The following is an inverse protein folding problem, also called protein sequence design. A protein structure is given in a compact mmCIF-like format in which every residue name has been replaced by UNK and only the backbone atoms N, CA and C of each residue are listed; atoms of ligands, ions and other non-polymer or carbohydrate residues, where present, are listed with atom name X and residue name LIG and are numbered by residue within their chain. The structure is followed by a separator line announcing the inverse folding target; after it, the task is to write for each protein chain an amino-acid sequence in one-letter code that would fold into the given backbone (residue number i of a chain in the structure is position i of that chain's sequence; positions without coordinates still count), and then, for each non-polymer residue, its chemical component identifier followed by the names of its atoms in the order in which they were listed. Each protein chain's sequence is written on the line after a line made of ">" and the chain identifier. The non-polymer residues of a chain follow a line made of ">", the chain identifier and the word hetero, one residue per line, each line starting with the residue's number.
data_IF_964581442468
#
_entry.id   IF_964581442468
#
_cell.length_a   1.000
_cell.length_b   1.000
_cell.length_c   1.000
_cell.angle_alpha   90.00
_cell.angle_beta   90.00
_cell.angle_gamma   90.00
#
_symmetry.space_group_name_H-M   'P 1'
#
loop_
_entity.id
_entity.type
_entity.pdbx_description
1 polymer ?
#
# COMPACT_ATOMS: atom_id res chain seq x y z
N UNK A 1 16.83 1.06 27.29
CA UNK A 1 16.15 1.92 27.33
C UNK A 1 14.67 0.79 27.58
N UNK A 2 13.78 0.72 28.45
CA UNK A 2 12.40 0.28 28.19
C UNK A 2 11.62 1.57 27.87
N UNK A 3 10.92 0.82 27.00
CA UNK A 3 10.22 2.07 26.00
C UNK A 3 8.87 2.67 26.66
N UNK A 4 9.32 4.17 26.95
CA UNK A 4 8.16 4.86 27.36
C UNK A 4 6.95 5.56 26.51
N UNK A 5 5.85 5.39 26.45
CA UNK A 5 5.07 5.83 25.33
C UNK A 5 4.62 7.58 26.06
N UNK A 6 5.27 8.03 26.88
CA UNK A 6 4.96 9.54 26.80
C UNK A 6 6.17 10.32 27.07
N UNK A 7 7.07 9.59 26.40
CA UNK A 7 8.64 10.33 25.85
C UNK A 7 9.14 9.84 24.14
N UNK A 8 9.19 10.67 23.91
CA UNK A 8 9.56 10.61 22.41
C UNK A 8 10.75 9.81 22.10
N UNK A 9 10.32 8.63 21.28
CA UNK A 9 11.58 7.82 21.58
C UNK A 9 12.85 7.87 20.49
N UNK A 10 13.78 8.83 20.42
CA UNK A 10 14.41 9.32 19.80
C UNK A 10 15.95 8.41 19.84
N UNK A 11 15.99 7.82 20.53
CA UNK A 11 17.02 6.70 20.57
C UNK A 11 16.76 5.32 19.99
N UNK A 12 16.06 5.53 18.95
CA UNK A 12 15.10 4.28 18.33
C UNK A 12 15.91 3.80 17.96
N UNK A 13 16.29 1.91 17.95
CA UNK A 13 17.48 1.34 17.33
C UNK A 13 17.41 1.41 15.96
N UNK A 14 18.83 1.17 15.48
CA UNK A 14 18.99 1.23 13.69
C UNK A 14 18.87 0.10 13.42
N UNK A 15 18.29 0.26 11.95
CA UNK A 15 17.77 -1.65 11.30
C UNK A 15 19.85 -2.02 10.67
N UNK A 16 19.92 -3.65 10.86
CA UNK A 16 18.90 -4.42 11.63
C UNK A 16 19.26 -4.54 13.10
N UNK A 17 17.80 -4.69 13.71
CA UNK A 17 18.20 -4.91 15.12
C UNK A 17 19.58 -6.27 15.25
N UNK A 18 19.56 -6.39 16.37
CA UNK A 18 20.73 -7.23 17.12
C UNK A 18 20.23 -8.45 17.69
N UNK A 19 19.55 -9.46 16.84
CA UNK A 19 18.34 -10.36 17.13
C UNK A 19 18.62 -10.81 16.07
N UNK A 20 18.30 -12.41 16.09
CA UNK A 20 17.87 -13.70 15.09
C UNK A 20 16.53 -12.79 14.13
N UNK A 21 16.95 -13.26 12.84
CA UNK A 21 15.63 -11.82 11.85
C UNK A 21 14.86 -13.63 11.51
N UNK A 22 15.93 -14.22 10.78
CA UNK A 22 15.48 -15.68 9.98
C UNK A 22 15.45 -16.92 10.89
N UNK A 23 13.64 -16.57 12.19
CA UNK A 23 13.25 -17.71 12.65
C UNK A 23 12.33 -18.66 12.03
N UNK A 24 12.63 -20.36 12.38
CA UNK A 24 11.71 -21.07 11.82
C UNK A 24 10.56 -20.75 11.66
N UNK A 25 9.58 -19.87 12.45
CA UNK A 25 8.27 -19.74 12.58
C UNK A 25 8.23 -18.69 11.47
N UNK A 26 8.99 -17.53 11.13
CA UNK A 26 8.80 -16.81 10.04
C UNK A 26 9.34 -17.24 8.62
N UNK A 27 10.22 -18.19 8.80
CA UNK A 27 10.55 -18.44 7.27
C UNK A 27 9.71 -19.58 6.89
N UNK A 28 8.95 -20.53 7.55
CA UNK A 28 7.62 -21.36 6.94
C UNK A 28 6.54 -20.55 6.63
N UNK A 29 6.57 -19.23 6.98
CA UNK A 29 5.59 -18.40 6.66
C UNK A 29 5.53 -17.55 5.27
N UNK A 30 6.81 -17.11 4.81
CA UNK A 30 7.73 -16.47 3.85
C UNK A 30 7.58 -17.91 2.67
N UNK A 31 7.25 -18.92 3.02
CA UNK A 31 7.16 -20.18 1.83
C UNK A 31 5.87 -19.91 1.12
N UNK A 32 4.83 -19.86 2.69
CA UNK A 32 3.36 -19.33 1.71
C UNK A 32 3.11 -18.27 1.02
N UNK A 33 3.54 -17.35 1.56
CA UNK A 33 3.73 -15.87 0.95
C UNK A 33 4.30 -15.88 -0.29
N UNK A 34 5.43 -16.21 -0.59
CA UNK A 34 6.27 -16.22 -1.66
C UNK A 34 5.26 -16.97 -2.80
N UNK A 35 4.69 -18.00 -2.54
CA UNK A 35 3.88 -18.74 -3.64
C UNK A 35 2.95 -18.27 -3.71
N UNK A 36 2.12 -17.37 -2.98
CA UNK A 36 0.95 -16.40 -3.44
C UNK A 36 1.46 -15.66 -4.61
N UNK A 37 2.63 -14.68 -3.76
CA UNK A 37 2.96 -13.62 -4.68
C UNK A 37 3.35 -14.11 -5.89
N UNK A 38 3.78 -15.22 -6.32
CA UNK A 38 4.84 -15.74 -7.63
C UNK A 38 3.28 -16.33 -8.33
N UNK A 39 2.47 -16.38 -7.67
CA UNK A 39 0.69 -17.21 -8.46
C UNK A 39 0.37 -15.88 -9.28
N UNK A 40 0.26 -14.70 -7.97
CA UNK A 40 -0.38 -13.15 -9.07
C UNK A 40 0.88 -12.82 -9.78
N UNK A 41 2.03 -13.07 -9.99
CA UNK A 41 2.61 -12.41 -10.52
C UNK A 41 3.02 -13.08 -12.08
N UNK A 42 2.47 -14.50 -12.10
CA UNK A 42 2.28 -15.28 -12.95
C UNK A 42 0.77 -15.27 -14.06
N UNK A 43 -0.24 -14.80 -13.05
CA UNK A 43 -1.62 -14.74 -13.51
C UNK A 43 -1.91 -13.02 -14.39
N UNK A 44 -1.23 -12.14 -13.77
CA UNK A 44 -0.93 -10.98 -13.59
C UNK A 44 -0.57 -11.29 -15.38
N UNK A 45 0.52 -11.46 -15.54
CA UNK A 45 1.42 -12.16 -16.75
C UNK A 45 0.38 -11.86 -17.89
N UNK A 46 -1.08 -12.68 -18.05
CA UNK A 46 -1.70 -13.27 -18.75
C UNK A 46 -2.66 -11.89 -19.33
N UNK A 47 -2.96 -11.15 -18.31
CA UNK A 47 -3.37 -10.01 -18.48
C UNK A 47 -3.28 -8.94 -19.58
N UNK A 48 -3.62 -8.94 -20.63
CA UNK A 48 -3.06 -7.79 -21.94
C UNK A 48 -2.89 -6.96 -21.60
N UNK A 49 -3.86 -6.23 -20.61
CA UNK A 49 -3.02 -5.01 -20.48
C UNK A 49 -3.23 -4.57 -18.89
N UNK A 50 -2.16 -4.71 -18.53
CA UNK A 50 -2.02 -4.80 -17.15
C UNK A 50 -1.91 -3.76 -15.70
N UNK A 51 -2.04 -2.62 -16.65
CA UNK A 51 -2.16 -1.09 -16.28
C UNK A 51 -3.39 -1.23 -15.46
N UNK A 52 -4.75 -1.89 -15.95
CA UNK A 52 -6.28 -2.25 -15.35
C UNK A 52 -6.05 -2.64 -14.43
N UNK A 53 -5.11 -3.85 -13.68
CA UNK A 53 -5.18 -5.07 -12.21
C UNK A 53 -4.58 -3.63 -11.71
N UNK A 54 -3.42 -3.36 -11.83
CA UNK A 54 -2.58 -2.20 -11.18
C UNK A 54 -3.85 -0.92 -10.45
N UNK A 55 -3.82 -0.09 -11.62
CA UNK A 55 -4.53 0.91 -11.30
C UNK A 55 -6.28 0.72 -10.53
N UNK A 56 -6.56 -0.67 -10.92
CA UNK A 56 -7.52 -1.26 -9.24
C UNK A 56 -7.25 -1.34 -7.79
N UNK A 57 -6.15 -2.02 -8.19
CA UNK A 57 -5.40 -2.57 -6.56
C UNK A 57 -4.80 -1.13 -5.91
N UNK A 58 -4.79 -0.33 -6.40
CA UNK A 58 -3.80 0.47 -6.10
C UNK A 58 -5.27 1.31 -5.63
N UNK A 59 -6.46 1.72 -6.12
CA UNK A 59 -7.19 2.35 -5.98
C UNK A 59 -7.91 2.02 -4.63
N UNK A 60 -8.51 0.41 -4.73
CA UNK A 60 -8.88 -0.07 -3.30
C UNK A 60 -7.54 -0.22 -1.92
N UNK A 61 -6.18 -0.03 -2.18
CA UNK A 61 -4.93 -0.10 -1.10
C UNK A 61 -5.27 1.39 -0.57
N UNK A 62 -5.51 1.97 -1.49
CA UNK A 62 -5.43 3.44 -1.19
C UNK A 62 -6.71 3.91 -0.33
N UNK A 63 -7.75 3.87 -0.75
CA UNK A 63 -9.11 3.71 0.08
C UNK A 63 -8.91 2.93 1.49
N UNK A 64 -8.58 1.65 1.49
CA UNK A 64 -8.90 1.00 2.48
C UNK A 64 -7.25 1.18 3.60
N UNK A 65 -6.16 1.86 2.97
CA UNK A 65 -5.35 2.74 4.13
C UNK A 65 -5.06 3.66 4.43
N UNK A 66 -6.38 4.42 3.55
CA UNK A 66 -6.42 5.90 4.35
C UNK A 66 -8.16 5.82 5.05
N UNK A 67 -9.00 4.55 4.79
CA UNK A 67 -9.69 4.59 5.99
C UNK A 67 -9.34 4.08 7.69
N UNK A 68 -7.92 3.44 7.59
CA UNK A 68 -7.47 3.58 8.82
C UNK A 68 -7.10 4.76 9.37
N UNK A 69 -6.70 5.33 8.25
CA UNK A 69 -6.56 6.89 9.10
C UNK A 69 -7.64 8.10 9.66
N UNK A 70 -8.59 7.87 9.26
CA UNK A 70 -10.11 8.04 9.16
C UNK A 70 -10.39 8.89 8.17
N UNK A 71 -9.68 8.69 6.77
CA UNK A 71 -10.12 9.51 5.88
C UNK A 71 -11.74 8.62 4.77
N UNK A 72 -12.55 9.04 4.88
CA UNK A 72 -13.70 7.77 3.99
C UNK A 72 -14.24 8.36 3.06
N UNK A 73 -13.91 7.60 1.99
CA UNK A 73 -14.65 7.56 0.61
C UNK A 73 -14.89 6.33 -0.08
N UNK A 74 -16.52 6.73 -0.81
CA UNK A 74 -16.59 5.31 -1.28
C UNK A 74 -16.11 4.76 -2.92
N UNK A 75 -16.30 3.89 -2.84
CA UNK A 75 -15.40 3.20 -4.24
C UNK A 75 -16.35 4.40 -5.85
N UNK A 76 -17.45 3.95 -5.29
CA UNK A 76 -18.25 5.23 -6.37
C UNK A 76 -17.49 6.58 -6.59
N UNK A 77 -17.35 7.45 -5.42
CA UNK A 77 -16.52 8.24 -5.96
C UNK A 77 -15.79 8.47 -5.94
N UNK A 78 -14.39 7.46 -5.47
CA UNK A 78 -13.07 7.10 -6.16
C UNK A 78 -13.10 6.99 -7.66
N UNK A 79 -13.54 6.31 -8.14
CA UNK A 79 -14.01 5.98 -9.65
C UNK A 79 -14.64 6.68 -10.48
N UNK A 80 -15.47 7.29 -9.30
CA UNK A 80 -15.74 8.96 -10.48
C UNK A 80 -14.60 9.80 -10.58
N UNK A 81 -14.24 10.13 -9.34
CA UNK A 81 -13.20 11.44 -9.46
C UNK A 81 -12.15 10.77 -10.08
N UNK A 82 -11.40 9.47 -10.03
CA UNK A 82 -10.11 9.31 -11.04
C UNK A 82 -10.36 9.28 -12.55
N UNK A 83 -11.86 9.19 -13.42
CA UNK A 83 -12.48 9.39 -14.75
C UNK A 83 -12.48 10.66 -14.83
N UNK A 84 -12.98 11.58 -13.76
CA UNK A 84 -13.39 13.11 -14.54
C UNK A 84 -12.54 13.81 -13.53
N UNK A 85 -11.21 14.90 -13.96
CA UNK A 85 -10.66 15.51 -13.82
C UNK A 85 -11.39 17.04 -13.55
N UNK A 86 -12.69 17.21 -13.81
CA UNK A 86 -13.17 18.29 -13.27
C UNK A 86 -14.38 17.98 -12.27
N UNK A 87 -14.34 16.36 -11.90
CA UNK A 87 -15.50 15.95 -10.44
C UNK A 87 -14.49 17.03 -9.32
N UNK A 88 -15.50 17.82 -8.56
CA UNK A 88 -15.43 18.39 -7.62
C UNK A 88 -15.79 17.54 -6.29
N UNK A 89 -14.78 16.64 -6.18
CA UNK A 89 -15.17 15.12 -5.10
C UNK A 89 -14.52 15.94 -3.80
N UNK A 90 -15.46 15.33 -3.07
CA UNK A 90 -15.35 15.24 -1.49
C UNK A 90 -13.61 15.82 -1.00
N UNK A 91 -12.96 16.23 -0.30
CA UNK A 91 -11.44 16.92 0.00
C UNK A 91 -10.86 14.97 0.61
N UNK A 92 -11.99 14.01 1.03
CA UNK A 92 -11.55 12.56 1.29
C UNK A 92 -11.42 11.86 0.14
N UNK A 93 -11.88 12.46 -0.66
CA UNK A 93 -11.62 11.32 -2.08
C UNK A 93 -10.69 11.86 -2.86
N UNK A 94 -10.44 13.24 -2.64
CA UNK A 94 -9.08 13.70 -3.12
C UNK A 94 -7.60 13.45 -2.38
N UNK A 95 -7.76 13.21 -1.74
CA UNK A 95 -6.67 12.86 -0.45
C UNK A 95 -6.48 11.08 -0.90
N UNK A 96 -7.61 10.31 -0.82
CA UNK A 96 -7.14 8.70 -1.57
C UNK A 96 -6.72 8.97 -2.59
N UNK A 97 -7.15 10.09 -3.41
CA UNK A 97 -6.33 10.34 -5.10
C UNK A 97 -4.88 10.40 -5.00
N UNK A 98 -4.81 11.57 -4.06
CA UNK A 98 -3.26 11.54 -3.49
C UNK A 98 -2.63 10.51 -3.57
N UNK A 99 -3.05 10.07 -2.74
CA UNK A 99 -2.20 8.38 -1.95
C UNK A 99 -1.90 7.73 -3.22
N UNK A 100 -3.11 7.34 -4.77
CA UNK A 100 -2.67 6.60 -5.22
C UNK A 100 -1.59 7.51 -6.62
N UNK A 101 -1.56 8.29 -6.56
CA UNK A 101 -0.61 9.26 -7.40
C UNK A 101 0.71 9.55 -6.65
N UNK A 102 0.60 9.30 -5.54
CA UNK A 102 2.34 9.41 -4.66
C UNK A 102 3.25 8.10 -5.12
N UNK A 103 1.86 7.14 -4.86
CA UNK A 103 2.66 5.36 -5.03
C UNK A 103 3.07 5.01 -5.73
N UNK A 104 2.60 6.00 -7.40
CA UNK A 104 2.85 5.79 -8.58
C UNK A 104 4.06 6.47 -8.96
N UNK A 105 4.17 7.81 -8.41
CA UNK A 105 5.61 8.62 -8.13
C UNK A 105 6.62 7.62 -8.04
N UNK A 106 6.47 7.49 -6.72
CA UNK A 106 7.38 6.09 -5.82
C UNK A 106 7.63 5.24 -6.93
N UNK A 107 6.84 4.43 -7.54
CA UNK A 107 7.22 3.59 -8.50
C UNK A 107 8.35 4.13 -9.34
N UNK A 108 7.63 5.04 -10.43
CA UNK A 108 7.85 5.16 -11.15
C UNK A 108 10.00 5.90 -11.18
N UNK A 109 9.44 6.32 -9.92
CA UNK A 109 11.02 7.12 -8.94
C UNK A 109 12.23 6.15 -9.16
N UNK A 110 12.08 4.55 -9.31
CA UNK A 110 12.43 3.70 -8.57
C UNK A 110 12.86 2.70 -10.24
N UNK A 111 12.44 2.77 -10.99
CA UNK A 111 12.52 2.38 -12.31
C UNK A 111 13.47 2.78 -13.21
#
# INVERSE_FOLDING_TARGET
>A
MIFDRNRPFNDLPLLPPPVELETRPVLKKVISATRALAELKGVANLIPDQAILINEIILQEARLSSEIENIVTTSDDLYRAASDKLFQGEPATKEVLRYREALWHGFDSLM
#
